data_IF_706459962880
#
_entry.id   IF_706459962880
#
_cell.length_a   1.000
_cell.length_b   1.000
_cell.length_c   1.000
_cell.angle_alpha   90.00
_cell.angle_beta   90.00
_cell.angle_gamma   90.00
#
_symmetry.space_group_name_H-M   'P 1'
#
loop_
_entity.id
_entity.type
_entity.pdbx_description
1 polymer ?
#
# COMPACT_ATOMS: atom_id res chain seq x y z
N UNK A 1 16.75 -8.41 10.14
CA UNK A 1 15.43 -8.41 11.77
C UNK A 1 16.26 -6.78 12.03
N UNK A 2 17.34 -6.44 12.32
CA UNK A 2 17.81 -4.50 13.06
C UNK A 2 16.72 -3.81 11.78
N UNK A 3 16.74 -3.94 10.67
CA UNK A 3 16.07 -3.16 9.46
C UNK A 3 14.66 -2.76 10.55
N UNK A 4 13.65 -3.97 10.43
CA UNK A 4 12.21 -3.99 11.51
C UNK A 4 12.83 -2.79 12.45
N UNK A 5 13.38 -3.59 13.29
CA UNK A 5 13.52 -3.14 15.05
C UNK A 5 13.67 -1.74 14.70
N UNK A 6 14.68 -0.73 13.94
CA UNK A 6 14.72 0.21 13.97
C UNK A 6 13.38 1.13 13.64
N UNK A 7 12.71 0.43 12.32
CA UNK A 7 11.35 1.28 12.42
C UNK A 7 10.75 0.94 13.18
N UNK A 8 10.38 -0.25 13.50
CA UNK A 8 9.27 -0.48 15.03
C UNK A 8 9.78 0.68 16.13
N UNK A 9 11.32 0.88 16.49
CA UNK A 9 11.17 1.88 17.24
C UNK A 9 10.31 3.75 17.33
N UNK A 10 10.83 3.74 15.59
CA UNK A 10 9.95 5.24 15.34
C UNK A 10 8.42 5.37 15.81
N UNK A 11 7.86 4.13 14.79
CA UNK A 11 6.31 3.75 14.64
C UNK A 11 5.90 3.60 15.99
N UNK A 12 6.91 3.15 16.89
CA UNK A 12 6.38 3.33 18.50
C UNK A 12 5.84 4.48 19.20
N UNK A 13 7.10 5.77 18.92
CA UNK A 13 7.18 6.98 18.82
C UNK A 13 5.92 7.76 18.21
N UNK A 14 5.48 7.45 17.35
CA UNK A 14 4.76 8.01 16.43
C UNK A 14 3.11 7.69 17.19
N UNK A 15 3.15 6.04 17.71
CA UNK A 15 2.35 6.08 17.94
C UNK A 15 1.35 6.51 19.68
N UNK A 16 2.78 6.44 20.27
CA UNK A 16 2.41 7.34 21.86
C UNK A 16 2.30 9.02 21.48
N UNK A 17 2.62 9.59 20.57
CA UNK A 17 2.46 10.72 20.41
C UNK A 17 0.72 11.05 19.74
N UNK A 18 0.44 10.37 19.29
CA UNK A 18 -0.49 10.13 18.50
C UNK A 18 -1.78 10.19 19.72
N UNK A 19 -1.65 9.00 19.80
CA UNK A 19 -2.26 8.73 21.18
C UNK A 19 -2.39 9.97 22.49
N UNK A 20 -1.32 10.51 23.21
CA UNK A 20 -1.65 12.23 23.36
C UNK A 20 -1.87 13.22 23.02
N UNK A 21 -1.84 13.46 21.61
CA UNK A 21 -2.34 14.44 20.62
C UNK A 21 -3.86 14.46 20.90
N UNK A 22 -4.11 13.05 20.36
CA UNK A 22 -6.16 12.41 20.30
C UNK A 22 -6.77 12.77 22.13
N UNK A 23 -5.67 12.29 22.78
CA UNK A 23 -6.29 12.47 24.16
C UNK A 23 -6.35 13.85 25.19
N UNK A 24 -5.28 14.87 24.43
CA UNK A 24 -5.41 16.05 24.56
C UNK A 24 -6.42 16.43 24.10
N UNK A 25 -6.67 16.54 23.02
CA UNK A 25 -7.65 17.22 21.94
C UNK A 25 -8.74 16.70 22.57
N UNK A 26 -9.36 15.13 22.92
CA UNK A 26 -10.57 14.63 23.10
C UNK A 26 -10.56 15.42 24.51
N UNK A 27 -9.95 15.89 25.51
CA UNK A 27 -10.21 16.06 26.81
C UNK A 27 -10.81 17.49 26.65
N UNK A 28 -10.07 18.04 25.81
CA UNK A 28 -10.41 19.84 25.45
C UNK A 28 -11.62 20.07 25.02
N UNK A 29 -12.11 19.05 23.87
CA UNK A 29 -13.35 19.40 23.42
C UNK A 29 -14.42 19.29 24.20
N UNK A 30 -13.99 17.87 24.76
CA UNK A 30 -15.08 17.40 25.80
C UNK A 30 -15.17 18.99 27.19
N UNK A 31 -14.31 19.40 27.52
CA UNK A 31 -14.64 20.44 28.30
C UNK A 31 -15.67 21.75 27.74
N UNK A 32 -14.87 22.02 26.37
CA UNK A 32 -15.63 22.85 25.65
C UNK A 32 -17.15 22.70 25.36
N UNK A 33 -17.53 21.33 24.85
CA UNK A 33 -18.76 20.72 25.07
C UNK A 33 -18.87 21.13 26.31
N UNK A 34 -18.79 20.65 27.35
CA UNK A 34 -19.79 20.74 28.59
C UNK A 34 -20.21 22.63 29.11
N UNK A 35 -19.05 23.25 28.67
CA UNK A 35 -19.31 24.98 28.85
C UNK A 35 -20.50 25.73 28.08
N UNK A 36 -20.51 24.89 26.57
CA UNK A 36 -21.44 25.26 25.78
C UNK A 36 -22.63 24.52 26.19
N UNK A 37 -23.01 22.96 26.86
CA UNK A 37 -24.13 23.00 27.38
C UNK A 37 -24.57 23.55 28.70
N UNK A 38 -23.69 23.59 29.45
CA UNK A 38 -24.09 25.35 30.53
C UNK A 38 -24.69 26.48 30.58
N UNK A 39 -24.04 26.62 29.52
CA UNK A 39 -24.36 28.05 28.52
C UNK A 39 -26.01 27.64 28.13
N UNK A 40 -25.95 26.71 27.17
CA UNK A 40 -27.23 26.66 26.86
C UNK A 40 -28.55 26.53 27.69
N UNK A 41 -28.20 25.49 28.48
CA UNK A 41 -29.06 25.65 30.12
C UNK A 41 -29.34 26.94 30.61
N UNK A 42 -28.36 27.80 31.10
CA UNK A 42 -28.30 29.28 31.77
C UNK A 42 -29.31 30.19 30.85
N UNK A 43 -29.03 29.55 29.60
CA UNK A 43 -29.95 30.83 28.53
C UNK A 43 -31.22 30.25 28.30
N UNK A 44 -31.27 29.44 28.17
CA UNK A 44 -32.87 28.32 27.96
C UNK A 44 -33.80 28.64 29.51
N UNK A 45 -32.82 28.73 30.53
CA UNK A 45 -33.95 28.86 31.97
C UNK A 45 -34.10 30.74 32.16
N UNK A 46 -34.03 31.47 31.06
CA UNK A 46 -34.28 32.63 31.03
C UNK A 46 -35.75 32.34 31.08
N UNK A 47 -36.51 33.71 31.16
CA UNK A 47 -37.66 33.88 30.31
C UNK A 47 -37.85 34.06 28.89
N UNK A 48 -38.95 33.75 28.01
CA UNK A 48 -38.80 34.18 26.79
C UNK A 48 -38.38 35.57 26.32
N UNK A 49 -38.77 36.63 27.50
CA UNK A 49 -38.66 38.55 26.68
C UNK A 49 -37.49 38.47 27.85
N UNK A 50 -36.95 38.12 28.56
CA UNK A 50 -35.69 38.55 29.32
C UNK A 50 -34.86 39.05 28.65
N UNK A 51 -34.26 40.05 29.03
CA UNK A 51 -33.10 40.75 28.51
C UNK A 51 -31.99 39.92 28.86
N UNK A 52 -31.13 40.06 27.87
CA UNK A 52 -29.88 39.42 28.29
C UNK A 52 -29.02 40.16 29.11
N UNK A 53 -28.57 39.17 30.85
CA UNK A 53 -27.82 39.72 31.48
C UNK A 53 -26.33 40.29 31.25
N UNK A 54 -25.70 40.86 31.66
CA UNK A 54 -23.89 41.53 31.35
C UNK A 54 -23.45 39.76 31.93
N UNK A 55 -23.61 39.22 32.76
CA UNK A 55 -23.27 37.45 33.50
C UNK A 55 -23.44 36.85 32.13
N UNK A 56 -24.70 36.85 31.78
CA UNK A 56 -24.67 36.08 30.42
C UNK A 56 -24.07 36.41 29.18
N UNK A 57 -23.67 37.43 28.89
CA UNK A 57 -22.62 38.00 28.09
C UNK A 57 -21.31 38.03 27.64
N UNK A 58 -21.23 38.11 29.17
CA UNK A 58 -19.68 37.19 29.58
C UNK A 58 -19.65 36.06 29.26
N UNK A 59 -20.63 34.87 30.25
CA UNK A 59 -20.64 33.36 29.65
C UNK A 59 -20.42 33.71 28.27
N UNK A 60 -20.99 34.04 27.66
CA UNK A 60 -21.12 33.66 25.80
C UNK A 60 -19.40 33.79 25.70
N UNK A 61 -18.44 35.22 26.12
CA UNK A 61 -17.65 35.77 25.64
C UNK A 61 -16.60 34.50 25.98
N UNK A 62 -16.53 34.27 27.14
CA UNK A 62 -16.06 33.07 27.66
C UNK A 62 -15.75 32.22 26.92
N UNK A 63 -17.01 31.13 26.66
CA UNK A 63 -17.43 30.13 26.12
C UNK A 63 -16.64 30.33 24.37
N UNK A 64 -17.11 31.60 23.44
CA UNK A 64 -16.10 31.41 22.61
C UNK A 64 -14.95 31.72 22.64
N UNK A 65 -14.09 32.40 23.73
CA UNK A 65 -12.58 32.31 23.98
C UNK A 65 -12.41 30.82 23.89
N UNK A 66 -12.72 30.20 24.69
CA UNK A 66 -12.17 28.67 25.11
C UNK A 66 -12.38 27.60 23.89
N UNK A 67 -13.46 28.00 23.16
CA UNK A 67 -13.86 27.32 21.70
C UNK A 67 -12.46 27.39 20.90
N UNK A 68 -12.29 29.29 20.86
CA UNK A 68 -10.99 29.62 19.67
C UNK A 68 -9.72 29.02 20.03
N UNK A 69 -9.67 28.68 21.52
CA UNK A 69 -8.02 28.32 22.00
C UNK A 69 -8.22 26.85 22.17
N UNK A 70 -9.08 25.99 22.18
CA UNK A 70 -8.78 24.66 22.39
C UNK A 70 -8.67 24.35 20.73
N UNK A 71 -9.70 24.69 19.80
CA UNK A 71 -9.33 24.75 17.99
C UNK A 71 -7.80 24.99 18.01
N UNK A 72 -7.21 26.42 18.19
CA UNK A 72 -6.03 26.48 17.99
C UNK A 72 -5.28 25.42 18.46
N UNK A 73 -5.47 25.10 19.75
CA UNK A 73 -4.54 24.15 20.56
C UNK A 73 -4.67 22.63 19.90
N UNK A 74 -5.28 22.31 19.24
CA UNK A 74 -5.51 21.05 18.39
C UNK A 74 -4.93 21.22 17.29
N UNK A 75 -5.13 22.07 16.42
CA UNK A 75 -4.72 22.63 14.98
C UNK A 75 -2.81 22.81 15.14
N UNK A 76 -2.27 23.20 16.42
CA UNK A 76 -1.20 23.15 16.69
C UNK A 76 -0.48 21.74 17.17
N UNK A 77 -0.51 21.41 17.88
CA UNK A 77 -0.67 19.91 18.10
C UNK A 77 -0.58 18.50 17.53
N UNK A 78 -1.74 18.56 16.56
CA UNK A 78 -1.69 17.95 15.56
C UNK A 78 -0.42 18.49 14.66
N UNK A 79 -0.27 19.56 13.98
CA UNK A 79 0.88 19.95 13.20
C UNK A 79 2.17 19.84 13.60
N UNK A 80 2.47 19.74 15.57
CA UNK A 80 4.30 19.19 16.19
C UNK A 80 3.82 17.06 15.75
N UNK A 81 2.84 16.63 14.95
CA UNK A 81 3.14 15.44 14.84
C UNK A 81 4.09 14.79 13.49
N UNK A 82 4.38 15.97 12.84
CA UNK A 82 4.90 16.30 11.07
C UNK A 82 6.03 15.61 11.62
N UNK A 83 6.83 16.37 12.41
CA UNK A 83 8.14 15.66 12.64
C UNK A 83 8.56 14.41 13.26
N UNK A 84 7.48 14.14 14.00
CA UNK A 84 7.31 12.24 14.16
C UNK A 84 7.69 11.55 13.10
N UNK A 85 6.11 11.78 12.24
CA UNK A 85 5.98 10.79 10.93
C UNK A 85 7.28 11.16 9.67
N UNK A 86 7.54 12.13 9.76
CA UNK A 86 8.73 12.24 8.79
C UNK A 86 10.04 11.40 9.10
N UNK A 87 10.47 11.72 10.66
CA UNK A 87 11.37 10.51 10.95
C UNK A 87 11.26 9.01 10.72
N UNK A 88 9.88 8.66 10.93
CA UNK A 88 9.62 7.03 10.65
C UNK A 88 9.47 6.80 9.41
N UNK A 89 8.96 7.89 8.01
CA UNK A 89 9.41 8.49 6.86
C UNK A 89 10.79 7.74 6.75
N UNK A 90 11.75 8.67 7.31
CA UNK A 90 13.17 8.50 6.71
C UNK A 90 13.22 7.48 7.53
N UNK A 91 13.53 6.99 8.43
CA UNK A 91 13.83 5.28 9.03
C UNK A 91 13.28 4.26 8.49
N UNK A 92 12.82 4.34 7.16
CA UNK A 92 11.43 3.44 6.57
C UNK A 92 12.70 3.56 5.05
N UNK A 93 13.17 4.52 4.32
CA UNK A 93 13.81 5.19 3.48
C UNK A 93 15.34 4.72 3.68
N UNK A 94 15.87 4.86 5.06
CA UNK A 94 17.29 4.24 5.04
C UNK A 94 17.39 2.26 5.28
N UNK A 95 16.23 2.13 5.85
CA UNK A 95 16.25 0.90 6.18
C UNK A 95 15.98 -0.54 5.09
N UNK A 96 14.79 0.16 4.03
CA UNK A 96 14.31 -0.88 3.32
C UNK A 96 14.84 -0.35 2.20
N UNK A 97 15.28 -0.87 1.20
CA UNK A 97 15.84 -0.53 0.03
C UNK A 97 14.24 -0.58 -1.27
N UNK A 98 14.24 0.75 -1.86
CA UNK A 98 13.11 0.33 -2.94
C UNK A 98 13.52 -0.49 -4.21
N UNK A 99 14.97 -0.36 -4.24
CA UNK A 99 15.41 -1.18 -4.94
C UNK A 99 15.25 -2.90 -5.42
N UNK A 100 14.53 -3.41 -6.20
CA UNK A 100 13.81 -4.91 -6.01
C UNK A 100 15.61 -5.06 -6.28
N UNK A 101 16.38 -4.99 -7.52
CA UNK A 101 17.51 -5.81 -7.72
C UNK A 101 18.58 -6.36 -6.67
N UNK A 102 17.68 -5.97 -5.32
CA UNK A 102 19.12 -6.47 -4.25
C UNK A 102 17.92 -7.93 -4.16
N UNK A 103 16.65 -8.13 -4.24
CA UNK A 103 16.01 -9.56 -4.46
C UNK A 103 16.40 -10.58 -5.71
N UNK A 104 17.89 -10.04 -6.33
CA UNK A 104 18.19 -10.84 -7.69
C UNK A 104 18.96 -11.75 -6.22
N UNK A 105 18.45 -12.98 -6.36
CA UNK A 105 19.78 -14.07 -5.73
C UNK A 105 20.96 -14.20 -7.16
N UNK A 106 21.96 -13.97 -6.68
CA UNK A 106 23.03 -13.96 -7.25
C UNK A 106 23.09 -14.96 -7.79
N UNK A 107 22.97 -15.12 -8.86
CA UNK A 107 23.21 -16.80 -9.53
C UNK A 107 22.18 -17.41 -8.99
N UNK A 108 21.25 -16.87 -9.32
CA UNK A 108 19.73 -17.89 -9.39
C UNK A 108 19.23 -18.43 -10.51
N UNK A 109 19.82 -18.08 -11.42
CA UNK A 109 19.38 -18.49 -13.03
C UNK A 109 21.05 -18.40 -13.49
N UNK A 110 22.16 -18.82 -12.78
CA UNK A 110 23.24 -19.08 -13.21
C UNK A 110 23.33 -20.91 -13.44
N UNK A 111 24.54 -21.24 -14.45
CA UNK A 111 24.17 -22.61 -14.96
C UNK A 111 22.91 -23.74 -14.73
N UNK A 112 22.46 -24.86 -14.31
CA UNK A 112 21.24 -25.59 -14.60
C UNK A 112 19.90 -24.77 -14.29
N UNK A 113 19.71 -23.90 -13.14
CA UNK A 113 18.09 -23.73 -13.41
C UNK A 113 18.33 -22.26 -14.63
N UNK A 114 19.80 -21.90 -14.89
CA UNK A 114 19.63 -21.43 -16.47
C UNK A 114 18.96 -21.81 -17.90
N UNK A 115 19.45 -23.04 -18.12
CA UNK A 115 19.39 -23.87 -19.34
C UNK A 115 17.61 -24.22 -18.77
N UNK A 116 17.31 -24.87 -17.63
CA UNK A 116 15.70 -25.14 -17.05
C UNK A 116 15.19 -24.17 -17.73
N UNK A 117 15.67 -23.05 -17.62
CA UNK A 117 14.48 -21.68 -17.64
C UNK A 117 14.34 -21.45 -19.13
N UNK A 118 15.91 -21.70 -19.89
CA UNK A 118 15.85 -21.62 -21.56
C UNK A 118 14.67 -22.63 -22.15
N UNK A 119 14.88 -23.79 -21.49
CA UNK A 119 13.76 -25.43 -21.65
C UNK A 119 12.24 -24.62 -21.59
N UNK A 120 12.08 -24.74 -20.90
CA UNK A 120 10.67 -23.47 -20.22
C UNK A 120 10.39 -22.79 -21.35
N UNK A 121 11.36 -21.97 -21.77
CA UNK A 121 10.53 -20.97 -23.03
C UNK A 121 10.58 -21.42 -23.81
N UNK A 122 11.68 -22.34 -24.45
CA UNK A 122 11.77 -23.04 -25.78
C UNK A 122 10.22 -23.91 -26.21
N UNK A 123 10.59 -24.70 -24.85
CA UNK A 123 9.16 -25.48 -24.94
C UNK A 123 7.47 -24.53 -25.53
N UNK A 124 7.69 -23.79 -24.39
CA UNK A 124 6.39 -22.74 -24.35
C UNK A 124 6.10 -22.06 -25.62
N UNK A 125 7.30 -21.67 -26.70
CA UNK A 125 7.56 -21.07 -27.70
C UNK A 125 6.91 -22.37 -29.39
N UNK A 126 6.80 -23.71 -29.47
CA UNK A 126 6.94 -24.46 -29.80
C UNK A 126 5.58 -24.62 -29.61
N UNK A 127 4.70 -24.98 -28.31
CA UNK A 127 3.50 -25.12 -27.82
C UNK A 127 2.86 -24.03 -28.58
N UNK A 128 2.69 -22.60 -29.19
CA UNK A 128 2.28 -21.40 -29.44
C UNK A 128 2.33 -21.92 -31.00
N UNK A 129 3.40 -22.87 -31.42
CA UNK A 129 3.43 -22.48 -33.37
C UNK A 129 4.97 -21.76 -33.65
N UNK A 130 5.38 -21.21 -32.59
CA UNK A 130 6.58 -19.95 -32.76
C UNK A 130 7.71 -20.78 -33.33
N UNK A 131 7.88 -21.62 -34.23
CA UNK A 131 8.92 -22.78 -33.55
C UNK A 131 10.29 -22.32 -34.71
N UNK A 132 10.57 -21.64 -35.64
CA UNK A 132 11.68 -20.75 -35.99
C UNK A 132 12.17 -19.64 -34.90
N UNK A 133 11.86 -19.06 -34.29
CA UNK A 133 11.84 -18.39 -32.70
C UNK A 133 12.42 -19.63 -31.62
N UNK A 134 11.82 -20.67 -31.27
CA UNK A 134 11.73 -21.52 -30.34
C UNK A 134 13.29 -22.41 -30.77
N UNK A 135 13.89 -22.67 -31.94
CA UNK A 135 14.91 -23.42 -32.53
C UNK A 135 16.18 -22.55 -32.72
N UNK A 136 15.72 -21.06 -32.78
CA UNK A 136 16.79 -20.37 -32.68
C UNK A 136 17.21 -20.20 -31.03
N UNK A 137 16.36 -19.77 -30.42
CA UNK A 137 16.45 -19.61 -29.17
C UNK A 137 17.58 -21.20 -28.17
N UNK A 138 16.45 -22.04 -28.78
CA UNK A 138 17.50 -23.14 -28.59
C UNK A 138 19.03 -23.42 -28.46
N UNK A 139 18.50 -23.35 -29.75
CA UNK A 139 20.75 -23.12 -30.64
C UNK A 139 21.13 -22.38 -29.81
N UNK A 140 20.90 -21.02 -29.72
CA UNK A 140 21.51 -19.95 -28.92
C UNK A 140 21.46 -20.37 -27.63
N UNK A 141 21.18 -20.82 -26.57
CA UNK A 141 20.86 -21.52 -25.17
C UNK A 141 21.74 -22.55 -25.30
N UNK A 142 22.35 -23.36 -26.57
CA UNK A 142 23.57 -24.44 -26.18
C UNK A 142 22.34 -25.78 -25.58
N UNK A 143 20.86 -25.43 -25.82
CA UNK A 143 19.81 -26.69 -25.00
C UNK A 143 19.96 -27.60 -26.48
N UNK A 144 19.88 -28.97 -25.79
CA UNK A 144 19.33 -30.26 -26.48
C UNK A 144 18.18 -30.83 -25.81
N UNK A 145 17.55 -30.74 -26.84
CA UNK A 145 15.92 -31.10 -26.64
C UNK A 145 15.55 -32.06 -27.66
N UNK A 146 15.31 -33.76 -27.45
CA UNK A 146 15.16 -34.59 -28.32
C UNK A 146 13.86 -34.11 -29.42
N UNK A 147 14.56 -34.14 -30.96
CA UNK A 147 13.51 -34.26 -31.87
C UNK A 147 12.29 -34.98 -31.70
N UNK A 148 12.34 -36.36 -30.84
CA UNK A 148 10.86 -36.93 -30.96
C UNK A 148 10.04 -35.96 -30.07
N UNK A 149 10.57 -35.79 -29.43
CA UNK A 149 9.31 -35.05 -28.65
C UNK A 149 9.51 -33.34 -29.03
N UNK A 150 9.96 -32.20 -29.99
CA UNK A 150 10.01 -31.45 -30.31
C UNK A 150 8.74 -31.92 -31.47
N UNK A 151 8.53 -32.81 -32.28
CA UNK A 151 7.96 -33.54 -33.31
C UNK A 151 6.28 -33.87 -32.79
N UNK A 152 6.02 -33.82 -31.61
CA UNK A 152 4.72 -33.32 -31.09
C UNK A 152 4.13 -32.07 -31.30
N UNK A 153 5.11 -30.58 -30.66
CA UNK A 153 4.94 -29.65 -30.75
C UNK A 153 4.04 -29.72 -32.37
N UNK A 154 5.43 -30.04 -33.00
CA UNK A 154 4.46 -29.70 -34.77
C UNK A 154 3.44 -30.76 -35.03
N UNK A 155 2.93 -31.93 -34.85
CA UNK A 155 1.48 -31.96 -35.27
C UNK A 155 0.93 -31.32 -33.72
N UNK A 156 0.91 -30.67 -32.42
CA UNK A 156 -0.05 -30.32 -32.24
C UNK A 156 -0.20 -29.25 -33.09
N UNK A 157 0.51 -28.13 -33.75
CA UNK A 157 0.17 -27.04 -34.05
C UNK A 157 -0.53 -27.27 -35.71
N UNK A 158 0.30 -28.64 -36.47
CA UNK A 158 -0.64 -28.83 -37.35
C UNK A 158 -2.06 -29.06 -37.02
N UNK A 159 -2.89 -29.71 -36.44
CA UNK A 159 -4.08 -29.91 -35.47
C UNK A 159 -4.53 -28.65 -35.22
N UNK A 160 -4.04 -27.50 -34.52
CA UNK A 160 -4.61 -26.39 -33.99
C UNK A 160 -4.94 -25.36 -34.98
N UNK A 161 -4.41 -25.57 -36.38
CA UNK A 161 -3.90 -24.54 -37.56
C UNK A 161 -5.14 -25.60 -38.26
N UNK A 162 -5.78 -26.90 -38.13
CA UNK A 162 -6.50 -27.73 -38.75
C UNK A 162 -7.80 -27.39 -38.12
N UNK A 163 -8.15 -26.62 -36.95
CA UNK A 163 -9.13 -27.14 -36.20
C UNK A 163 -9.72 -25.34 -36.53
N UNK A 164 -8.42 -24.19 -36.84
CA UNK A 164 -8.91 -22.99 -37.08
C UNK A 164 -9.74 -22.86 -38.16
N UNK A 165 -9.33 -24.04 -39.24
CA UNK A 165 -9.98 -24.14 -40.59
C UNK A 165 -11.33 -24.66 -40.76
N UNK A 166 -11.69 -25.36 -39.85
CA UNK A 166 -12.98 -26.25 -39.15
C UNK A 166 -12.83 -27.87 -40.23
N UNK A 167 -11.14 -27.93 -39.88
CA UNK A 167 -10.85 -29.06 -40.59
C UNK A 167 -10.39 -29.98 -39.42
N UNK A 168 -11.40 -31.04 -39.11
CA UNK A 168 -10.90 -31.70 -37.57
C UNK A 168 -10.49 -33.24 -37.89
N UNK A 169 -10.50 -33.22 -38.76
CA UNK A 169 -9.62 -34.72 -39.62
C UNK A 169 -8.29 -34.86 -38.84
N UNK A 170 -7.09 -33.90 -38.45
CA UNK A 170 -5.98 -34.11 -38.28
C UNK A 170 -6.27 -34.34 -36.66
N UNK A 171 -7.23 -34.32 -35.77
CA UNK A 171 -7.31 -34.69 -34.84
C UNK A 171 -7.71 -35.90 -34.24
N UNK A 172 -8.00 -36.50 -35.55
CA UNK A 172 -9.20 -37.67 -34.97
C UNK A 172 -8.33 -39.22 -35.13
N UNK A 173 -7.46 -38.79 -35.97
CA UNK A 173 -6.24 -39.54 -36.91
C UNK A 173 -5.03 -39.97 -35.40
#
# INVERSE_FOLDING_TARGET
>A
MEACLAVEREQEKVVKKLKAVSGSATEKLQQVLHQIQALKELLTAAAPDAKVSEAQREAVRQCLYSIKEAAQAASNEHKDMHATISKLGKAIDKNFSADISAMNVDGAFSGQPCLELNRVICEHLFRQGKMEVGETLMKEAELELDQSYLGQFTELNLVLEALRSRNVEPALE
#
